data_IF_959204912711
#
_entry.id   IF_959204912711
#
_cell.length_a   1.000
_cell.length_b   1.000
_cell.length_c   1.000
_cell.angle_alpha   90.00
_cell.angle_beta   90.00
_cell.angle_gamma   90.00
#
_symmetry.space_group_name_H-M   'P 1'
#
loop_
_entity.id
_entity.type
_entity.pdbx_description
1 polymer ?
#
# COMPACT_ATOMS: atom_id res chain seq x y z
N UNK A 1 -25.93 -24.80 -5.15
CA UNK A 1 -25.87 -23.38 -5.74
C UNK A 1 -25.08 -21.91 -5.33
N UNK A 2 -24.41 -21.90 -4.31
CA UNK A 2 -23.65 -20.58 -3.84
C UNK A 2 -22.41 -20.11 -4.63
N UNK A 3 -21.75 -21.08 -4.60
CA UNK A 3 -20.41 -20.84 -5.34
C UNK A 3 -20.92 -20.49 -6.83
N UNK A 4 -21.60 -20.96 -7.59
CA UNK A 4 -21.95 -20.28 -9.42
C UNK A 4 -22.18 -18.60 -9.21
N UNK A 5 -23.03 -17.81 -8.44
CA UNK A 5 -23.56 -16.96 -8.02
C UNK A 5 -22.21 -15.71 -8.14
N UNK A 6 -21.41 -16.14 -6.93
CA UNK A 6 -20.05 -15.57 -6.63
C UNK A 6 -19.12 -15.07 -8.38
N UNK A 7 -19.33 -16.46 -8.90
CA UNK A 7 -18.78 -16.02 -10.58
C UNK A 7 -18.81 -15.20 -11.32
N UNK A 8 -20.31 -15.74 -11.50
CA UNK A 8 -21.38 -14.81 -12.44
C UNK A 8 -21.43 -13.49 -12.36
N UNK A 9 -21.17 -13.05 -11.18
CA UNK A 9 -21.15 -11.82 -10.77
C UNK A 9 -19.86 -11.05 -11.11
N UNK A 10 -18.90 -11.33 -10.63
CA UNK A 10 -17.51 -10.94 -10.77
C UNK A 10 -17.59 -11.30 -12.14
N UNK A 11 -17.88 -11.99 -12.99
CA UNK A 11 -17.41 -11.72 -14.74
C UNK A 11 -18.04 -10.97 -15.13
N UNK A 12 -19.67 -10.61 -14.48
CA UNK A 12 -20.45 -9.55 -15.08
C UNK A 12 -19.67 -7.90 -14.60
N UNK A 13 -19.17 -7.80 -13.84
CA UNK A 13 -18.63 -6.90 -13.06
C UNK A 13 -17.15 -6.27 -13.82
N UNK A 14 -16.55 -7.50 -13.89
CA UNK A 14 -15.21 -7.33 -14.75
C UNK A 14 -15.56 -6.95 -16.46
N UNK A 15 -16.72 -7.65 -16.86
CA UNK A 15 -16.64 -7.19 -18.28
C UNK A 15 -17.32 -6.00 -18.83
N UNK A 16 -18.40 -5.15 -17.16
CA UNK A 16 -18.64 -3.80 -17.08
C UNK A 16 -17.52 -2.83 -17.22
N UNK A 17 -16.37 -2.99 -16.68
CA UNK A 17 -15.23 -2.34 -16.13
C UNK A 17 -14.04 -2.15 -17.35
N UNK A 18 -14.06 -3.55 -18.06
CA UNK A 18 -12.87 -3.76 -19.22
C UNK A 18 -13.42 -2.76 -20.07
N UNK A 19 -14.45 -2.20 -20.67
CA UNK A 19 -14.82 -1.03 -21.30
C UNK A 19 -13.89 0.30 -20.82
N UNK A 20 -13.90 0.75 -19.51
CA UNK A 20 -13.62 2.32 -19.02
C UNK A 20 -12.00 1.32 -18.82
N UNK A 21 -11.75 0.57 -18.10
CA UNK A 21 -10.33 0.27 -18.14
C UNK A 21 -9.58 0.32 -19.83
N UNK A 22 -9.88 -0.03 -20.66
CA UNK A 22 -9.91 0.15 -22.13
C UNK A 22 -9.04 1.29 -22.32
N UNK A 23 -10.28 2.41 -22.14
CA UNK A 23 -10.45 3.66 -21.97
C UNK A 23 -9.14 4.40 -21.51
N UNK A 24 -9.41 4.32 -20.38
CA UNK A 24 -8.10 4.60 -19.18
C UNK A 24 -6.75 4.09 -19.88
N UNK A 25 -6.35 2.74 -20.00
CA UNK A 25 -5.12 2.29 -19.86
C UNK A 25 -5.11 2.69 -21.13
N UNK A 26 -5.88 3.24 -22.49
CA UNK A 26 -5.11 4.57 -23.30
C UNK A 26 -4.75 5.43 -23.63
N UNK A 27 -5.20 5.99 -22.85
CA UNK A 27 -4.88 7.54 -21.79
C UNK A 27 -3.40 7.65 -21.00
N UNK A 28 -3.52 6.46 -20.34
CA UNK A 28 -2.24 6.22 -19.29
C UNK A 28 -1.53 4.76 -19.24
N UNK A 29 -1.13 4.67 -20.43
CA UNK A 29 -0.53 3.27 -20.88
C UNK A 29 0.35 2.81 -19.57
N UNK A 30 1.31 4.21 -19.02
CA UNK A 30 2.68 3.40 -18.04
C UNK A 30 1.64 2.96 -16.81
N UNK A 31 0.67 3.94 -16.21
CA UNK A 31 -0.02 3.67 -15.16
C UNK A 31 -0.74 2.13 -14.93
N UNK A 32 -1.22 2.05 -16.45
CA UNK A 32 -1.88 0.34 -16.43
C UNK A 32 -1.09 -0.54 -16.27
N UNK A 33 -0.11 -0.46 -17.31
CA UNK A 33 1.33 -1.43 -16.95
C UNK A 33 1.49 -1.75 -15.75
N UNK A 34 2.05 -0.14 -14.80
CA UNK A 34 2.24 -0.29 -13.48
C UNK A 34 1.74 -1.28 -12.77
N UNK A 35 0.47 -0.88 -12.64
CA UNK A 35 -0.68 -1.70 -11.94
C UNK A 35 -0.80 -3.35 -12.74
N UNK A 36 -0.64 -3.63 -14.01
CA UNK A 36 -0.97 -4.82 -14.32
C UNK A 36 0.52 -5.36 -13.89
N UNK A 37 1.64 -4.97 -13.88
CA UNK A 37 2.88 -5.77 -13.05
C UNK A 37 2.66 -5.89 -11.81
N UNK A 38 2.44 -4.66 -11.07
CA UNK A 38 1.84 -5.09 -9.91
C UNK A 38 1.07 -6.06 -9.61
N UNK A 39 -0.07 -5.89 -9.88
CA UNK A 39 -0.89 -7.56 -9.47
C UNK A 39 0.16 -8.95 -10.10
N UNK A 40 0.53 -9.13 -11.24
CA UNK A 40 1.29 -9.99 -11.34
C UNK A 40 2.54 -10.67 -10.70
N UNK A 41 2.63 -9.27 -10.38
CA UNK A 41 4.49 -9.70 -9.51
C UNK A 41 4.26 -10.04 -7.37
N UNK A 42 2.85 -8.89 -7.57
CA UNK A 42 2.66 -9.46 -6.19
C UNK A 42 1.59 -11.01 -5.78
N UNK A 43 1.26 -11.31 -6.95
CA UNK A 43 0.95 -13.04 -7.25
C UNK A 43 1.78 -13.96 -6.45
N UNK A 44 3.12 -13.82 -7.72
CA UNK A 44 4.09 -14.32 -7.58
C UNK A 44 4.84 -14.27 -6.15
N UNK A 45 4.73 -13.45 -5.92
CA UNK A 45 5.66 -12.92 -4.10
C UNK A 45 4.58 -13.54 -3.36
N UNK A 46 3.10 -13.85 -3.30
CA UNK A 46 2.57 -14.36 -2.25
C UNK A 46 2.75 -15.88 -2.71
N UNK A 47 2.82 -16.00 -3.93
CA UNK A 47 2.81 -17.98 -4.30
C UNK A 47 3.88 -18.21 -3.67
N UNK A 48 5.06 -17.72 -3.80
CA UNK A 48 7.20 -17.59 -3.70
C UNK A 48 6.80 -17.46 -1.82
N UNK A 49 5.94 -17.37 -1.47
CA UNK A 49 5.96 -17.00 0.07
C UNK A 49 7.26 -15.70 0.54
N UNK A 50 7.54 -14.98 -0.43
CA UNK A 50 8.79 -13.88 -0.11
C UNK A 50 8.68 -13.49 1.11
N UNK A 51 9.79 -12.96 1.69
CA UNK A 51 9.82 -12.87 2.92
C UNK A 51 10.87 -11.38 2.50
N UNK A 52 11.59 -10.95 2.27
CA UNK A 52 11.54 -9.46 2.16
C UNK A 52 10.19 -8.54 1.82
N UNK A 53 10.03 -8.57 3.11
CA UNK A 53 9.13 -7.20 3.46
C UNK A 53 8.91 -5.47 2.42
N UNK A 54 10.78 -5.64 2.12
CA UNK A 54 10.92 -4.02 1.30
C UNK A 54 10.45 -4.52 -0.12
N UNK A 55 10.86 -5.41 -0.51
CA UNK A 55 10.35 -5.69 -2.23
C UNK A 55 8.80 -5.85 -2.31
N UNK A 56 8.29 -6.58 -1.54
CA UNK A 56 6.48 -6.29 -1.42
C UNK A 56 6.31 -5.39 -1.41
N UNK A 57 6.50 -4.59 -0.32
CA UNK A 57 6.05 -3.26 -0.69
C UNK A 57 6.46 -2.35 -1.46
N UNK A 58 7.34 -2.62 -1.67
CA UNK A 58 8.55 -2.36 -3.02
C UNK A 58 7.20 -2.17 -3.81
N UNK A 59 6.83 -3.09 -4.57
CA UNK A 59 5.75 -3.41 -5.26
C UNK A 59 4.35 -2.21 -5.45
N UNK A 60 4.20 -2.30 -4.51
CA UNK A 60 2.53 -1.44 -4.07
C UNK A 60 3.30 0.34 -4.01
N UNK A 61 4.54 0.83 -3.85
CA UNK A 61 5.22 1.73 -3.81
C UNK A 61 5.39 2.01 -5.47
N UNK A 62 6.08 1.36 -6.26
CA UNK A 62 6.29 1.11 -7.81
C UNK A 62 4.72 1.10 -8.25
N UNK A 63 3.75 0.73 -8.13
CA UNK A 63 2.58 0.88 -9.05
C UNK A 63 1.68 2.56 -7.96
N UNK A 64 2.04 2.81 -7.00
CA UNK A 64 1.51 3.95 -6.93
C UNK A 64 2.68 5.45 -7.06
N UNK A 65 3.64 5.33 -7.32
CA UNK A 65 4.75 5.93 -7.62
C UNK A 65 4.10 6.86 -9.44
N UNK A 66 3.93 5.09 -10.04
CA UNK A 66 3.48 5.91 -11.55
C UNK A 66 1.89 6.57 -11.63
N UNK A 67 1.08 6.37 -10.76
CA UNK A 67 -0.30 7.04 -10.69
C UNK A 67 -0.05 8.23 -9.54
N UNK A 68 0.80 8.28 -9.51
CA UNK A 68 0.85 9.98 -8.50
C UNK A 68 1.54 10.85 -9.38
N UNK A 69 2.79 10.33 -10.31
CA UNK A 69 3.31 10.99 -11.92
C UNK A 69 2.76 10.94 -12.52
N UNK A 70 1.45 11.20 -12.39
CA UNK A 70 0.61 10.55 -13.59
C UNK A 70 0.70 11.67 -15.25
N UNK A 71 1.47 12.82 -14.89
CA UNK A 71 2.51 13.13 -16.12
C UNK A 71 3.83 13.10 -16.15
N UNK A 72 4.54 13.37 -17.20
CA UNK A 72 5.74 13.25 -17.14
C UNK A 72 5.88 15.20 -16.99
N UNK A 73 6.09 15.76 -15.93
CA UNK A 73 6.67 16.62 -16.10
C UNK A 73 7.80 16.55 -14.71
N UNK A 74 8.14 18.56 -14.41
CA UNK A 74 9.10 19.04 -13.89
C UNK A 74 8.76 18.34 -12.24
N UNK A 75 6.99 17.67 -11.84
CA UNK A 75 7.09 17.15 -10.43
C UNK A 75 7.38 15.64 -10.94
N UNK A 76 7.05 15.11 -11.65
CA UNK A 76 7.43 14.00 -12.31
C UNK A 76 8.21 12.97 -11.08
N UNK A 77 9.85 13.51 -10.30
CA UNK A 77 10.55 12.60 -9.88
C UNK A 77 9.96 12.89 -8.16
N UNK A 78 9.54 13.93 -7.70
CA UNK A 78 8.98 14.15 -6.28
C UNK A 78 7.85 13.54 -6.17
N UNK A 79 6.75 13.51 -7.15
CA UNK A 79 5.31 12.97 -7.14
C UNK A 79 5.68 11.30 -7.16
N UNK A 80 6.44 10.89 -7.85
CA UNK A 80 6.69 9.24 -8.65
C UNK A 80 7.54 8.88 -6.90
N UNK A 81 8.48 9.72 -6.45
CA UNK A 81 9.13 9.41 -4.92
C UNK A 81 8.00 9.38 -3.75
N UNK A 82 7.22 10.14 -4.07
CA UNK A 82 6.05 10.50 -3.24
C UNK A 82 4.98 9.57 -2.94
N UNK A 83 4.53 9.24 -3.83
CA UNK A 83 3.96 7.99 -4.51
C UNK A 83 4.25 6.64 -3.69
N UNK A 84 5.71 6.14 -4.03
CA UNK A 84 6.72 5.14 -4.16
C UNK A 84 6.33 4.82 -2.59
N UNK A 85 6.86 5.71 -1.63
CA UNK A 85 6.97 5.83 -0.30
C UNK A 85 5.89 5.85 0.47
N UNK A 86 4.59 6.23 -0.06
CA UNK A 86 3.39 6.43 0.48
C UNK A 86 2.47 5.16 0.11
N UNK A 87 2.94 4.05 -0.88
CA UNK A 87 2.80 2.80 -1.44
C UNK A 87 3.34 1.96 -0.30
N UNK A 88 4.76 1.97 0.00
CA UNK A 88 5.17 0.85 0.75
C UNK A 88 4.47 1.23 2.15
N UNK A 89 4.37 2.25 3.01
CA UNK A 89 3.48 2.48 4.25
C UNK A 89 2.00 2.04 4.04
N UNK A 90 1.12 2.17 2.80
CA UNK A 90 -0.01 1.53 2.94
C UNK A 90 0.47 -0.11 2.71
N UNK A 91 0.69 -0.42 2.15
CA UNK A 91 1.46 -1.82 1.91
C UNK A 91 1.64 -2.41 3.83
N UNK A 92 2.55 -1.68 3.95
CA UNK A 92 2.95 -2.03 5.63
C UNK A 92 2.16 -1.93 6.74
N UNK A 93 1.20 -0.91 6.50
CA UNK A 93 -0.09 -0.69 7.46
C UNK A 93 -1.32 -1.76 7.31
N UNK A 94 -1.13 -1.92 6.17
CA UNK A 94 -2.41 -3.01 5.96
C UNK A 94 -2.24 -4.70 6.06
N UNK A 95 -0.77 -4.75 6.14
CA UNK A 95 -0.17 -6.11 6.37
C UNK A 95 -0.20 -6.15 8.33
N UNK A 96 -0.43 -5.04 8.41
CA UNK A 96 -0.19 -5.02 10.37
C UNK A 96 -1.72 -5.12 10.81
N UNK A 97 -2.46 -4.33 10.01
CA UNK A 97 -3.83 -4.81 10.69
C UNK A 97 -4.30 -6.32 10.22
N UNK A 98 -4.12 -6.39 9.50
CA UNK A 98 -5.05 -8.01 9.11
C UNK A 98 -3.87 -8.71 9.42
N UNK A 99 -2.84 -8.51 10.14
CA UNK A 99 -1.91 -10.03 10.65
C UNK A 99 -2.24 -11.04 11.19
N UNK A 100 -3.53 -10.66 12.41
CA UNK A 100 -4.30 -11.70 13.09
C UNK A 100 -5.14 -12.27 12.60
N UNK A 101 -5.58 -11.59 11.45
CA UNK A 101 -6.49 -12.69 10.12
C UNK A 101 -6.00 -13.38 9.45
N UNK A 102 -4.97 -13.23 8.72
CA UNK A 102 -3.93 -13.95 7.98
C UNK A 102 -3.48 -15.13 8.14
N UNK A 103 -2.99 -14.85 9.69
CA UNK A 103 -2.65 -15.79 10.61
C UNK A 103 -3.51 -16.97 10.69
N UNK A 104 -5.19 -16.76 11.09
CA UNK A 104 -6.06 -17.20 11.33
C UNK A 104 -6.34 -18.26 10.13
N UNK A 105 -6.20 -17.17 9.05
CA UNK A 105 -6.71 -18.27 7.73
C UNK A 105 -5.60 -18.57 6.93
N UNK A 106 -4.52 -18.64 7.39
CA UNK A 106 -2.86 -19.42 7.01
C UNK A 106 -3.09 -18.54 5.27
N UNK A 107 -3.47 -17.36 5.06
CA UNK A 107 -2.94 -16.21 3.97
C UNK A 107 -1.44 -16.25 4.33
N UNK A 108 -0.91 -15.44 3.18
CA UNK A 108 0.44 -14.60 3.02
C UNK A 108 0.16 -13.79 4.15
N UNK A 109 1.05 -13.17 4.42
CA UNK A 109 1.82 -11.74 5.12
C UNK A 109 2.89 -10.96 5.68
N UNK A 110 3.74 -10.91 4.92
CA UNK A 110 4.81 -10.35 4.86
C UNK A 110 5.89 -10.55 6.35
N UNK A 111 4.77 -9.84 7.28
CA UNK A 111 5.25 -9.78 8.96
C UNK A 111 5.35 -10.83 9.88
N UNK A 112 4.84 -11.74 9.09
CA UNK A 112 5.01 -13.52 9.48
C UNK A 112 6.34 -13.95 9.67
N UNK A 113 6.98 -13.00 9.07
CA UNK A 113 8.29 -13.37 8.72
C UNK A 113 9.80 -12.73 9.35
N UNK A 114 8.99 -11.96 10.17
CA UNK A 114 10.20 -11.10 11.34
C UNK A 114 10.56 -11.75 12.10
N UNK A 115 11.90 -11.74 12.19
CA UNK A 115 12.49 -12.78 12.95
C UNK A 115 12.62 -12.24 14.32
N UNK A 116 11.72 -11.94 15.50
CA UNK A 116 11.49 -11.83 16.70
C UNK A 116 10.16 -12.25 17.70
N UNK A 117 10.39 -12.65 18.55
CA UNK A 117 9.58 -14.01 19.58
C UNK A 117 9.12 -12.92 20.64
N UNK A 118 9.51 -11.06 20.61
CA UNK A 118 9.29 -10.57 21.45
C UNK A 118 8.28 -9.88 21.19
N UNK A 119 6.80 -9.73 21.36
CA UNK A 119 5.95 -8.68 20.68
C UNK A 119 5.98 -7.03 20.79
N UNK A 120 6.88 -6.43 21.69
CA UNK A 120 7.49 -5.39 22.05
C UNK A 120 8.60 -4.63 20.80
N UNK A 121 9.28 -6.11 20.74
CA UNK A 121 10.53 -5.93 19.20
C UNK A 121 9.32 -5.57 18.04
N UNK A 122 8.40 -6.61 18.12
CA UNK A 122 7.95 -6.56 16.89
C UNK A 122 7.26 -5.20 16.08
N UNK A 123 6.89 -4.78 17.24
CA UNK A 123 6.27 -3.98 17.54
C UNK A 123 6.98 -2.27 17.09
N UNK A 124 7.96 -2.54 17.69
CA UNK A 124 8.99 -1.40 17.35
C UNK A 124 9.32 -1.43 16.02
N UNK A 125 10.09 -2.29 15.51
CA UNK A 125 10.39 -2.93 14.24
C UNK A 125 9.14 -2.19 13.47
N UNK A 126 7.58 -2.77 13.40
CA UNK A 126 6.48 -2.43 12.27
C UNK A 126 6.35 -0.56 12.62
N UNK A 127 6.99 -0.11 13.81
CA UNK A 127 6.46 1.41 13.87
C UNK A 127 7.67 1.73 12.93
N UNK A 128 9.13 1.44 13.31
CA UNK A 128 10.09 1.86 12.55
C UNK A 128 10.01 1.63 11.25
N UNK A 129 9.19 0.89 10.38
CA UNK A 129 9.65 0.92 9.02
C UNK A 129 8.33 1.66 8.63
N UNK A 130 6.97 1.79 9.04
CA UNK A 130 6.02 2.87 8.80
C UNK A 130 6.88 4.26 9.14
N UNK A 131 7.20 4.68 10.19
CA UNK A 131 7.95 6.05 10.24
C UNK A 131 9.42 6.26 8.98
N UNK A 132 9.83 5.62 8.81
CA UNK A 132 10.18 5.65 7.67
C UNK A 132 9.97 5.93 6.40
N UNK A 133 8.95 5.10 6.46
CA UNK A 133 8.14 5.53 4.65
C UNK A 133 7.55 6.58 4.67
N UNK A 134 6.59 6.45 5.94
CA UNK A 134 5.99 7.80 5.63
C UNK A 134 6.89 9.82 6.14
N UNK A 135 8.13 9.25 6.20
CA UNK A 135 9.24 10.29 6.79
C UNK A 135 9.97 10.59 5.12
N UNK A 136 10.33 9.59 4.33
CA UNK A 136 10.46 9.96 3.37
C UNK A 136 9.30 10.34 1.89
N UNK A 137 8.30 9.80 2.59
CA UNK A 137 7.27 10.61 1.57
C UNK A 137 6.67 12.04 2.15
N UNK A 138 6.93 12.31 3.32
CA UNK A 138 6.55 13.43 3.46
C UNK A 138 8.01 14.62 3.29
N UNK A 139 9.14 13.95 3.20
CA UNK A 139 10.07 14.76 2.72
C UNK A 139 10.48 14.87 1.34
N UNK A 140 9.29 13.84 0.30
CA UNK A 140 9.14 14.20 -0.31
C UNK A 140 8.02 15.25 -1.25
N UNK A 141 6.69 15.55 -0.18
CA UNK A 141 5.95 16.59 0.05
C UNK A 141 6.26 17.64 0.28
N UNK A 142 7.42 17.61 0.98
CA UNK A 142 7.81 19.21 1.34
C UNK A 142 8.34 20.03 0.44
N UNK A 143 9.14 19.29 -1.07
CA UNK A 143 9.85 19.97 -1.86
C UNK A 143 8.79 20.06 -3.28
N UNK A 144 7.87 19.68 -3.05
CA UNK A 144 6.94 20.10 -4.21
C UNK A 144 6.16 21.49 -3.84
N UNK A 145 5.65 22.32 -5.01
CA UNK A 145 5.37 23.67 -4.51
C UNK A 145 4.03 23.95 -4.22
N UNK A 146 2.98 23.17 -3.35
CA UNK A 146 1.71 23.05 -3.07
C UNK A 146 1.31 24.14 -2.26
N UNK A 147 0.79 25.09 -2.68
CA UNK A 147 0.06 26.31 -2.44
C UNK A 147 -0.98 26.40 -2.25
N UNK A 148 -2.01 24.87 -2.48
CA UNK A 148 -3.36 25.32 -1.90
C UNK A 148 -3.32 23.93 -0.86
N UNK A 149 -3.61 24.26 0.17
CA UNK A 149 -4.24 22.93 1.12
C UNK A 149 -3.36 22.06 1.71
N UNK A 150 -1.73 23.42 1.68
CA UNK A 150 -0.70 22.41 2.06
C UNK A 150 -0.98 21.89 3.71
N UNK A 151 -1.55 22.76 4.10
CA UNK A 151 -1.56 22.29 5.89
C UNK A 151 -2.37 21.16 6.47
N UNK A 152 -3.74 21.13 4.93
CA UNK A 152 -4.46 20.22 5.25
C UNK A 152 -3.85 18.49 4.56
N UNK A 153 -3.08 18.97 4.02
CA UNK A 153 -2.26 17.27 3.52
C UNK A 153 -0.73 17.39 4.70
N UNK A 154 -0.41 18.42 5.11
CA UNK A 154 0.78 18.13 6.64
C UNK A 154 -0.48 17.36 7.37
N UNK A 155 -1.46 17.54 7.50
CA UNK A 155 -2.11 17.12 9.29
C UNK A 155 -2.15 15.50 8.27
N UNK A 156 -2.62 15.61 7.02
CA UNK A 156 -2.92 14.07 6.48
C UNK A 156 -1.67 13.42 7.03
N UNK A 157 -0.68 13.60 6.52
CA UNK A 157 0.61 12.94 5.89
C UNK A 157 1.67 13.00 7.86
N UNK A 158 1.09 13.69 8.03
CA UNK A 158 1.63 13.69 9.82
C UNK A 158 1.24 13.37 10.69
N UNK A 159 -0.48 12.96 10.81
CA UNK A 159 -1.30 12.91 11.86
C UNK A 159 -2.04 11.53 11.38
N UNK A 160 -2.57 12.23 10.07
CA UNK A 160 -3.82 11.32 9.75
C UNK A 160 -3.64 9.63 9.56
N UNK A 161 -2.57 9.36 9.00
CA UNK A 161 -2.21 7.96 8.45
C UNK A 161 -1.94 7.21 9.54
N UNK A 162 -1.63 7.52 10.53
CA UNK A 162 -1.38 7.10 12.10
C UNK A 162 -2.52 6.70 12.77
N UNK A 163 -3.94 7.43 12.30
CA UNK A 163 -4.78 6.98 13.23
C UNK A 163 -5.56 5.44 13.33
N UNK A 164 -5.41 5.10 12.09
CA UNK A 164 -5.56 3.80 12.39
C UNK A 164 -4.31 2.40 13.45
N UNK A 165 -3.11 2.91 13.14
CA UNK A 165 -2.25 2.10 14.44
C UNK A 165 -2.67 2.13 15.75
N UNK A 166 -2.54 3.97 15.55
CA UNK A 166 -3.07 4.15 17.11
C UNK A 166 -3.97 3.71 17.53
N UNK A 167 -5.39 3.58 16.93
CA UNK A 167 -6.73 3.01 17.58
C UNK A 167 -6.01 1.33 17.66
N UNK A 168 -5.49 0.32 16.91
CA UNK A 168 -4.70 -0.98 17.06
C UNK A 168 -4.49 -0.78 18.03
N UNK A 169 -3.49 -0.14 18.86
CA UNK A 169 -2.52 0.26 19.88
C UNK A 169 -3.34 0.47 21.10
N UNK A 170 -4.14 1.24 21.30
CA UNK A 170 -5.63 1.07 21.88
C UNK A 170 -6.00 0.31 22.65
N UNK A 171 -6.69 -0.70 22.00
CA UNK A 171 -7.36 -1.96 21.55
C UNK A 171 -6.50 -2.70 22.18
N UNK A 172 -5.03 -3.18 21.93
CA UNK A 172 -4.12 -3.77 22.58
C UNK A 172 -4.21 -3.60 23.98
N UNK A 173 -3.99 -2.35 24.51
CA UNK A 173 -3.75 -1.77 25.79
C UNK A 173 -4.92 -1.89 26.26
N UNK A 174 -6.29 -2.05 26.20
CA UNK A 174 -7.33 -1.88 26.59
C UNK A 174 -7.54 -3.44 27.06
N UNK A 175 -7.13 -4.39 26.49
CA UNK A 175 -7.47 -5.95 26.92
C UNK A 175 -6.46 -6.30 27.73
N UNK A 176 -5.60 -5.89 28.68
CA UNK A 176 -4.97 -6.03 29.48
C UNK A 176 -5.55 -6.24 30.71
#
# INVERSE_FOLDING_TARGET
DWKDDKSYTKKTVAAMLEKDYQRVAKNYPRQAEAIENYIAKLSEYEENKETNIDLVAGLTGEMLGEIFAWKQDEWYDELKTLGFYMGKFIYLMDAYEDLKQDEKKDAYNPLRFLNTDDEQEFETLCRLMMTSMISECAKSFERLPILLHADILRNVLYSGVWSKYEYIQLKKKGKK
#
